data_IF_331440999507
#
_entry.id   IF_331440999507
#
_cell.length_a   1.000
_cell.length_b   1.000
_cell.length_c   1.000
_cell.angle_alpha   90.00
_cell.angle_beta   90.00
_cell.angle_gamma   90.00
#
_symmetry.space_group_name_H-M   'P 1'
#
loop_
_entity.id
_entity.type
_entity.pdbx_description
1 polymer ?
#
# COMPACT_ATOMS: atom_id res chain seq x y z
N UNK A 1 -5.79 0.27 7.90
CA UNK A 1 -5.22 -0.23 9.10
C UNK A 1 -5.00 -1.78 8.75
N UNK A 2 -3.46 -2.05 8.76
CA UNK A 2 -3.50 -3.74 8.55
C UNK A 2 -3.23 -4.29 9.71
N UNK A 3 -3.42 -5.59 9.96
CA UNK A 3 -3.53 -6.23 11.33
C UNK A 3 -2.98 -7.39 10.96
N UNK A 4 -3.00 -8.07 9.54
CA UNK A 4 -2.52 -9.22 9.78
C UNK A 4 -1.51 -9.02 8.29
N UNK A 5 -0.91 -10.60 8.05
CA UNK A 5 -0.53 -11.20 6.65
C UNK A 5 -1.44 -11.38 5.35
N UNK A 6 -2.58 -11.35 5.73
CA UNK A 6 -3.24 -11.63 4.87
C UNK A 6 -4.29 -10.12 3.83
N UNK A 7 -4.36 -9.40 5.16
CA UNK A 7 -4.52 -7.61 4.60
C UNK A 7 -3.37 -7.37 4.07
N UNK A 8 -2.19 -7.50 4.34
CA UNK A 8 -0.78 -7.06 4.27
C UNK A 8 -1.05 -7.18 2.18
N UNK A 9 -0.99 -8.57 1.93
CA UNK A 9 -1.28 -9.01 0.69
C UNK A 9 -2.14 -8.33 -0.06
N UNK A 10 -3.39 -8.01 0.52
CA UNK A 10 -4.33 -7.17 -0.33
C UNK A 10 -4.10 -6.06 -0.09
N UNK A 11 -3.09 -5.36 0.68
CA UNK A 11 -3.21 -3.87 0.46
C UNK A 11 -2.43 -4.14 -0.90
N UNK A 12 -0.92 -4.94 -1.00
CA UNK A 12 0.16 -4.65 -1.66
C UNK A 12 -0.14 -4.85 -3.08
N UNK A 13 -1.77 -6.07 -3.09
CA UNK A 13 -1.96 -6.27 -4.19
C UNK A 13 -2.85 -4.62 -4.80
N UNK A 14 -3.74 -4.31 -4.20
CA UNK A 14 -4.40 -2.75 -4.31
C UNK A 14 -3.65 -1.78 -4.93
N UNK A 15 -2.43 -1.81 -4.43
CA UNK A 15 -1.72 -0.91 -4.78
C UNK A 15 -0.58 -1.17 -6.31
N UNK A 16 -0.54 -2.32 -6.45
CA UNK A 16 0.05 -2.86 -8.04
C UNK A 16 -1.49 -2.01 -8.80
N UNK A 17 -2.38 -2.99 -8.49
CA UNK A 17 -3.33 -2.12 -9.69
C UNK A 17 -3.35 -0.49 -9.74
N UNK A 18 -3.43 -0.33 -9.05
CA UNK A 18 -3.65 1.32 -8.61
C UNK A 18 -2.64 1.98 -9.67
N UNK A 19 -0.91 1.18 -8.98
CA UNK A 19 0.20 1.70 -10.27
C UNK A 19 -0.27 1.28 -11.89
N UNK A 20 -0.69 0.51 -11.89
CA UNK A 20 -0.64 -0.19 -13.61
C UNK A 20 -1.99 0.50 -14.21
N UNK A 21 -3.33 0.94 -13.14
CA UNK A 21 -4.25 1.94 -13.64
C UNK A 21 -3.75 3.02 -14.26
N UNK A 22 -2.94 3.78 -13.16
CA UNK A 22 -1.69 4.96 -13.50
C UNK A 22 -1.38 4.90 -14.29
N UNK A 23 -0.36 3.73 -14.97
CA UNK A 23 0.21 3.24 -16.08
C UNK A 23 -0.15 3.44 -17.01
N UNK A 24 -1.65 2.61 -17.42
CA UNK A 24 -2.39 2.62 -18.41
C UNK A 24 -2.66 3.99 -18.61
N UNK A 25 -3.12 4.70 -17.86
CA UNK A 25 -3.67 6.28 -17.87
C UNK A 25 -2.75 7.20 -18.98
N UNK A 26 -1.46 7.17 -18.32
CA UNK A 26 -0.27 7.70 -18.83
C UNK A 26 -0.02 7.89 -19.92
N UNK A 27 -0.34 6.48 -20.63
CA UNK A 27 -0.22 6.13 -21.99
C UNK A 27 -1.41 7.11 -22.98
N UNK A 28 -2.89 7.23 -22.27
CA UNK A 28 -4.09 6.92 -23.37
C UNK A 28 -4.24 8.64 -23.09
N UNK A 29 -4.26 9.43 -22.20
CA UNK A 29 -4.69 10.47 -21.45
C UNK A 29 -4.21 12.07 -21.79
N UNK A 30 -4.99 12.70 -22.30
CA UNK A 30 -4.53 13.67 -22.91
C UNK A 30 -4.06 14.80 -21.12
N UNK A 31 -2.46 15.83 -21.48
CA UNK A 31 -2.20 16.08 -20.45
C UNK A 31 -2.85 16.57 -19.39
N UNK A 32 -3.74 17.52 -19.78
CA UNK A 32 -4.90 18.18 -18.66
C UNK A 32 -5.33 17.54 -18.00
N UNK A 33 -5.98 15.97 -18.96
CA UNK A 33 -6.68 14.96 -18.22
C UNK A 33 -5.86 14.13 -17.07
N UNK A 34 -4.69 13.92 -17.66
CA UNK A 34 -4.21 13.19 -16.38
C UNK A 34 -3.35 13.95 -15.46
N UNK A 35 -3.03 15.22 -15.53
CA UNK A 35 -2.66 15.90 -14.19
C UNK A 35 -3.62 15.95 -13.58
N UNK A 36 -4.96 16.12 -13.67
CA UNK A 36 -6.36 15.96 -12.88
C UNK A 36 -6.18 14.60 -12.13
N UNK A 37 -6.47 13.59 -12.50
CA UNK A 37 -6.31 12.12 -12.31
C UNK A 37 -5.39 12.09 -11.14
N UNK A 38 -4.19 12.17 -11.67
CA UNK A 38 -2.79 11.56 -11.04
C UNK A 38 -2.47 11.98 -9.88
N UNK A 39 -2.99 12.68 -9.22
CA UNK A 39 -3.04 13.58 -8.27
C UNK A 39 -3.64 12.73 -7.05
N UNK A 40 -4.70 12.38 -7.65
CA UNK A 40 -5.75 11.09 -6.45
C UNK A 40 -4.91 9.72 -6.44
N UNK A 41 -4.64 8.90 -7.59
CA UNK A 41 -3.49 7.97 -7.76
C UNK A 41 -2.57 7.82 -6.61
N UNK A 42 -1.51 9.25 -6.90
CA UNK A 42 -0.68 9.17 -6.04
C UNK A 42 -0.69 9.37 -4.66
N UNK A 43 -1.29 10.17 -4.27
CA UNK A 43 -1.87 10.11 -2.88
C UNK A 43 -2.58 9.06 -2.31
N UNK A 44 -3.26 8.16 -2.80
CA UNK A 44 -3.92 7.10 -2.53
C UNK A 44 -2.54 5.70 -2.31
N UNK A 45 -1.84 5.77 -3.26
CA UNK A 45 -0.42 4.74 -3.68
C UNK A 45 0.32 5.44 -2.17
N UNK A 46 0.37 6.75 -1.58
CA UNK A 46 1.52 6.83 -0.85
C UNK A 46 0.64 7.04 0.54
N UNK A 47 -0.64 6.62 0.84
CA UNK A 47 -1.40 6.57 1.94
C UNK A 47 -1.39 5.14 1.85
N UNK A 48 -1.54 4.19 1.06
CA UNK A 48 -1.56 2.58 1.34
C UNK A 48 0.23 2.02 1.34
N UNK A 49 1.04 2.89 1.01
CA UNK A 49 2.63 2.18 1.17
C UNK A 49 3.06 2.97 2.67
N UNK A 50 2.72 3.40 3.79
CA UNK A 50 2.69 4.10 4.40
C UNK A 50 1.94 3.25 5.50
N UNK A 51 0.84 2.63 5.61
CA UNK A 51 0.33 1.31 6.39
C UNK A 51 1.03 0.35 5.89
N UNK A 52 1.86 -0.09 4.60
CA UNK A 52 2.37 -1.06 4.62
C UNK A 52 3.98 -1.34 5.24
N UNK A 53 4.40 -0.18 5.45
CA UNK A 53 6.00 -0.09 5.96
C UNK A 53 5.18 -0.08 7.52
N UNK A 54 4.34 0.91 7.94
CA UNK A 54 3.87 0.54 9.67
C UNK A 54 3.65 -0.55 9.83
N UNK A 55 2.92 -1.38 9.58
CA UNK A 55 2.47 -2.89 9.53
C UNK A 55 4.49 -3.98 9.77
N UNK A 56 4.68 -3.62 8.34
CA UNK A 56 6.56 -4.32 8.17
C UNK A 56 7.60 -4.20 9.36
N UNK A 57 6.97 -2.75 9.69
CA UNK A 57 8.15 -2.54 10.48
C UNK A 57 7.60 -2.77 12.81
N UNK A 58 6.22 -3.24 12.59
CA UNK A 58 6.29 -3.43 13.73
C UNK A 58 7.26 -4.59 14.58
N UNK A 59 7.44 -4.23 15.77
CA UNK A 59 8.09 -5.24 16.41
C UNK A 59 7.31 -6.92 16.10
N UNK A 60 8.39 -7.80 15.83
CA UNK A 60 8.23 -8.96 16.34
C UNK A 60 7.78 -9.05 17.70
N UNK A 61 6.55 -10.15 18.34
CA UNK A 61 6.60 -10.60 19.39
C UNK A 61 8.17 -10.93 20.05
N UNK A 62 8.47 -10.54 21.03
CA UNK A 62 9.82 -11.13 21.59
C UNK A 62 9.43 -12.24 22.08
N UNK A 63 10.24 -13.23 21.67
CA UNK A 63 10.04 -14.71 22.29
C UNK A 63 10.47 -14.53 23.88
N UNK A 64 9.96 -14.70 24.88
CA UNK A 64 10.01 -14.14 26.21
C UNK A 64 9.24 -14.54 26.57
N UNK A 65 7.81 -14.94 26.47
CA UNK A 65 7.18 -15.55 27.37
C UNK A 65 7.42 -17.15 27.26
N UNK A 66 8.31 -17.69 28.02
CA UNK A 66 8.73 -18.90 28.03
C UNK A 66 8.04 -18.43 29.57
N UNK A 67 6.94 -19.36 29.64
CA UNK A 67 5.48 -19.88 30.45
C UNK A 67 6.57 -20.43 31.76
N UNK A 68 6.30 -19.32 32.99
CA UNK A 68 6.48 -20.35 34.19
C UNK A 68 5.86 -21.96 34.63
N UNK A 69 7.27 -21.79 35.30
CA UNK A 69 7.23 -23.61 35.72
C UNK A 69 5.91 -24.57 36.41
#
# INVERSE_FOLDING_TARGET
MITNDQELKVVQERIAHFQDWLAKIRQTARGEEFEAVAGGYRLEIERMQAEVLEYLLRPLPTEHEKQPA
#
